data_IF_957695705495
#
_entry.id   IF_957695705495
#
_cell.length_a   1.000
_cell.length_b   1.000
_cell.length_c   1.000
_cell.angle_alpha   90.00
_cell.angle_beta   90.00
_cell.angle_gamma   90.00
#
_symmetry.space_group_name_H-M   'P 1'
#
loop_
_entity.id
_entity.type
_entity.pdbx_description
1 polymer ?
#
# COMPACT_ATOMS: atom_id res chain seq x y z
N UNK A 1 24.45 16.20 14.69
CA UNK A 1 24.14 15.52 13.78
C UNK A 1 23.05 15.28 13.37
N UNK A 2 22.77 16.14 12.65
CA UNK A 2 21.76 16.58 11.12
C UNK A 2 20.10 16.40 11.25
N UNK A 3 20.01 16.78 11.96
CA UNK A 3 18.12 17.11 12.13
C UNK A 3 18.10 17.50 10.63
N UNK A 4 18.87 18.79 10.33
CA UNK A 4 17.78 19.28 8.45
C UNK A 4 18.04 18.13 7.51
N UNK A 5 18.92 16.61 8.19
CA UNK A 5 18.86 16.34 7.05
C UNK A 5 18.02 14.81 7.30
N UNK A 6 17.54 14.80 8.04
CA UNK A 6 15.98 13.72 8.45
C UNK A 6 15.00 14.28 8.36
N UNK A 7 15.00 15.76 8.08
CA UNK A 7 13.62 16.56 7.72
C UNK A 7 13.59 16.42 6.27
N UNK A 8 14.86 16.82 5.39
CA UNK A 8 15.03 16.50 3.81
C UNK A 8 14.46 15.12 3.54
N UNK A 9 14.99 13.89 4.01
CA UNK A 9 15.46 12.46 3.78
C UNK A 9 13.05 12.13 3.85
N UNK A 10 12.50 12.61 5.21
CA UNK A 10 11.23 12.62 5.93
C UNK A 10 10.31 13.23 4.19
N UNK A 11 10.66 14.14 4.10
CA UNK A 11 10.04 14.87 2.87
C UNK A 11 10.40 14.44 1.73
N UNK A 12 11.68 14.05 0.86
CA UNK A 12 11.73 13.38 -0.08
C UNK A 12 11.18 12.12 0.05
N UNK A 13 11.27 11.53 0.63
CA UNK A 13 10.51 10.11 1.06
C UNK A 13 8.88 10.22 1.00
N UNK A 14 8.28 11.29 1.54
CA UNK A 14 7.30 11.57 1.23
C UNK A 14 6.75 11.72 -0.19
N UNK A 15 7.31 12.51 -0.89
CA UNK A 15 6.92 13.15 -2.00
C UNK A 15 7.21 12.28 -3.64
N UNK A 16 8.06 10.56 -3.31
CA UNK A 16 8.45 10.00 -4.23
C UNK A 16 8.17 8.70 -3.62
N UNK A 17 7.18 8.79 -2.98
CA UNK A 17 6.32 6.96 -2.82
C UNK A 17 6.42 6.30 -3.77
N UNK A 18 7.03 5.17 -3.56
CA UNK A 18 6.52 4.46 -5.54
C UNK A 18 5.51 3.67 -5.40
N UNK A 19 4.91 4.13 -6.43
CA UNK A 19 3.67 3.26 -6.49
C UNK A 19 4.12 1.63 -7.52
N UNK A 20 2.88 0.88 -6.61
CA UNK A 20 3.35 -0.63 -7.07
C UNK A 20 2.06 -0.76 -8.29
N UNK A 21 2.17 -2.00 -8.75
CA UNK A 21 0.82 -2.70 -9.26
C UNK A 21 0.94 -4.10 -8.62
N UNK A 22 -0.23 -4.64 -8.22
CA UNK A 22 -0.36 -5.75 -7.81
C UNK A 22 -1.98 -6.69 -8.38
N UNK A 23 -1.99 -7.48 -7.67
CA UNK A 23 -3.32 -8.72 -7.61
C UNK A 23 -4.14 -8.59 -6.31
N UNK A 24 -5.18 -8.40 -6.44
CA UNK A 24 -5.71 -8.11 -5.13
C UNK A 24 -6.22 -9.79 -4.60
N UNK A 25 -5.39 -10.58 -3.86
CA UNK A 25 -5.31 -11.83 -3.35
C UNK A 25 -6.53 -12.38 -2.27
N UNK A 26 -6.93 -11.90 -1.56
CA UNK A 26 -7.94 -11.90 -0.81
C UNK A 26 -8.80 -10.07 0.05
N UNK A 27 -9.82 -9.78 -0.28
CA UNK A 27 -10.83 -8.92 0.32
C UNK A 27 -11.95 -9.36 1.37
N UNK A 28 -11.85 -9.02 2.38
CA UNK A 28 -13.13 -9.27 3.00
C UNK A 28 -13.81 -8.15 3.44
N UNK A 29 -14.65 -7.58 2.60
CA UNK A 29 -15.50 -6.57 3.11
C UNK A 29 -16.33 -6.42 4.17
N UNK A 30 -16.70 -7.38 4.97
CA UNK A 30 -17.32 -7.15 6.12
C UNK A 30 -16.53 -7.07 7.54
N UNK A 31 -14.94 -7.41 7.40
CA UNK A 31 -14.38 -7.05 8.02
C UNK A 31 -13.12 -6.37 7.97
N UNK A 32 -13.44 -5.80 6.54
CA UNK A 32 -12.75 -3.94 6.16
C UNK A 32 -10.96 -4.31 6.00
N UNK A 33 -10.50 -5.80 5.57
CA UNK A 33 -8.60 -5.75 5.09
C UNK A 33 -8.90 -6.91 4.44
N UNK A 34 -7.90 -7.08 3.81
CA UNK A 34 -7.37 -7.98 3.30
C UNK A 34 -6.08 -8.06 2.66
N UNK A 35 -5.65 -8.69 1.25
CA UNK A 35 -3.83 -8.78 1.23
C UNK A 35 -4.14 -8.41 -0.21
N UNK A 36 -2.89 -7.87 -0.82
CA UNK A 36 -2.47 -7.56 -2.50
C UNK A 36 -1.22 -8.15 -2.36
N UNK A 37 -0.88 -9.21 -3.34
CA UNK A 37 -0.12 -9.94 -4.32
C UNK A 37 0.92 -8.74 -5.29
N UNK A 38 1.86 -7.94 -4.73
CA UNK A 38 2.37 -7.48 -5.80
C UNK A 38 2.99 -7.69 -6.97
N UNK A 39 3.18 -7.08 -7.91
CA UNK A 39 3.46 -8.21 -9.15
C UNK A 39 5.33 -7.92 -8.95
N UNK A 40 6.07 -7.54 -8.38
CA UNK A 40 7.74 -7.08 -8.01
C UNK A 40 8.03 -7.98 -6.79
N UNK A 41 6.99 -8.60 -5.83
CA UNK A 41 7.83 -9.03 -4.89
C UNK A 41 6.94 -10.41 -4.34
N UNK A 42 7.49 -11.28 -4.00
CA UNK A 42 6.78 -12.50 -3.16
C UNK A 42 6.11 -12.25 -1.75
N UNK A 43 6.11 -11.02 -1.18
CA UNK A 43 5.58 -10.55 -0.07
C UNK A 43 4.12 -10.47 -0.12
N UNK A 44 3.20 -10.54 0.59
CA UNK A 44 1.42 -10.28 0.12
C UNK A 44 1.91 -8.78 1.30
N UNK A 45 1.14 -7.60 0.57
CA UNK A 45 0.93 -6.96 1.44
C UNK A 45 -0.46 -6.20 1.79
N UNK A 46 -0.64 -5.92 3.44
CA UNK A 46 -1.52 -5.80 3.98
C UNK A 46 -2.23 -4.68 3.08
N UNK A 47 -3.86 -4.73 3.12
CA UNK A 47 -4.58 -3.59 2.73
C UNK A 47 -5.62 -3.27 3.72
N UNK A 48 -6.22 -2.36 4.32
CA UNK A 48 -7.30 -1.84 4.94
C UNK A 48 -8.19 -1.03 4.06
N UNK A 49 -9.65 -1.14 4.57
CA UNK A 49 -10.48 -0.02 3.74
C UNK A 49 -10.02 1.19 3.80
N UNK A 50 -9.37 2.06 4.71
CA UNK A 50 -9.21 3.21 5.12
C UNK A 50 -8.24 3.34 3.72
N UNK A 51 -7.68 2.53 3.57
CA UNK A 51 -6.64 2.90 2.46
C UNK A 51 -7.36 3.00 1.20
N UNK A 52 -8.41 2.56 0.87
CA UNK A 52 -9.05 2.61 -0.28
C UNK A 52 -9.36 3.57 -1.30
N UNK A 53 -9.06 4.03 -2.23
CA UNK A 53 -9.84 4.93 -3.13
C UNK A 53 -11.14 4.41 -3.63
N UNK A 54 -10.74 3.22 -4.36
CA UNK A 54 -12.16 2.27 -4.82
C UNK A 54 -12.79 1.04 -4.11
N UNK A 55 -13.91 0.71 -3.95
CA UNK A 55 -13.80 -0.51 -3.99
C UNK A 55 -13.27 -2.06 -4.76
N UNK A 56 -12.67 -2.73 -4.27
CA UNK A 56 -12.00 -3.89 -4.66
C UNK A 56 -12.51 -5.32 -4.25
N UNK A 57 -12.25 -6.23 -4.99
CA UNK A 57 -12.75 -7.78 -4.51
C UNK A 57 -11.14 -8.27 -4.86
N UNK A 58 -11.69 -9.97 -5.00
CA UNK A 58 -10.54 -10.75 -5.16
C UNK A 58 -10.33 -11.08 -6.50
N UNK A 59 -9.08 -11.13 -6.95
CA UNK A 59 -8.84 -11.21 -8.27
C UNK A 59 -8.29 -9.48 -9.24
N UNK A 60 -8.69 -8.29 -8.42
CA UNK A 60 -9.09 -7.27 -8.77
C UNK A 60 -7.45 -6.76 -9.38
N UNK A 61 -7.23 -6.26 -10.40
CA UNK A 61 -5.87 -5.57 -10.53
C UNK A 61 -5.61 -4.26 -10.32
N UNK A 62 -4.73 -3.90 -9.11
CA UNK A 62 -4.74 -2.59 -8.48
C UNK A 62 -3.50 -1.60 -8.38
N UNK A 63 -3.42 -0.54 -7.82
CA UNK A 63 -2.29 0.28 -8.28
C UNK A 63 -2.06 0.85 -6.61
N UNK A 64 -1.12 0.83 -6.03
CA UNK A 64 -0.68 1.59 -5.02
C UNK A 64 0.45 1.75 -4.54
N UNK A 65 0.26 2.32 -3.28
CA UNK A 65 1.82 2.96 -2.47
C UNK A 65 1.81 1.91 -1.63
N UNK A 66 3.45 1.90 -0.70
CA UNK A 66 2.85 1.26 0.43
C UNK A 66 3.74 1.95 1.47
N UNK A 67 3.21 1.77 2.76
CA UNK A 67 3.72 2.43 3.86
C UNK A 67 4.36 1.38 5.35
N UNK A 68 4.89 2.33 6.01
CA UNK A 68 5.46 0.98 7.08
C UNK A 68 4.16 1.60 8.06
N UNK A 69 3.24 1.03 8.36
CA UNK A 69 2.35 0.79 9.43
C UNK A 69 2.67 -0.20 10.54
N UNK A 70 2.04 -0.35 12.08
CA UNK A 70 2.20 -0.71 13.18
C UNK A 70 2.38 -2.62 13.15
N UNK A 71 1.98 -3.10 11.64
CA UNK A 71 2.11 -4.94 11.38
C UNK A 71 2.94 -5.39 10.25
N UNK A 72 3.32 -4.20 10.05
CA UNK A 72 4.15 -3.81 8.80
C UNK A 72 3.72 -3.81 7.39
N UNK A 73 4.22 -3.69 6.42
CA UNK A 73 3.95 -2.87 5.15
C UNK A 73 2.40 -3.03 4.81
N UNK A 74 2.25 -2.05 4.82
CA UNK A 74 0.43 -1.55 4.42
C UNK A 74 0.09 -0.71 3.07
N UNK A 75 -0.71 -1.27 1.82
CA UNK A 75 -0.86 -0.17 1.14
C UNK A 75 -1.91 0.57 1.25
N UNK A 76 -1.36 2.11 0.73
CA UNK A 76 -2.66 3.23 0.71
C UNK A 76 -2.83 2.93 -0.48
N UNK A 77 -3.47 4.46 -1.05
CA UNK A 77 -4.35 4.96 -2.66
C UNK A 77 -4.71 3.71 -3.12
N UNK A 78 -4.97 2.76 -2.78
CA UNK A 78 -5.17 1.47 -3.65
C UNK A 78 -6.21 1.90 -4.36
N UNK A 79 -6.44 1.75 -5.14
CA UNK A 79 -7.18 1.92 -6.73
C UNK A 79 -7.21 0.80 -7.57
N UNK A 80 -8.28 0.45 -8.33
CA UNK A 80 -8.09 -0.43 -9.81
C UNK A 80 -7.38 0.54 -10.60
N UNK A 81 -6.68 -0.72 -11.51
CA UNK A 81 -5.38 -0.29 -12.83
C UNK A 81 -6.20 0.04 -13.92
#
# INVERSE_FOLDING_TARGET
MNIVKRILNKIVNHKYKVMKEGTVKFFNSAKGFGFIKPKDSDEDVFVHQSGLIDEIRENDSVKFTVERGEKGMNAINVKLS
#
